data_IF_764378075542
#
_entry.id   IF_764378075542
#
_cell.length_a   1.000
_cell.length_b   1.000
_cell.length_c   1.000
_cell.angle_alpha   90.00
_cell.angle_beta   90.00
_cell.angle_gamma   90.00
#
_symmetry.space_group_name_H-M   'P 1'
#
loop_
_entity.id
_entity.type
_entity.pdbx_description
1 polymer ?
#
# COMPACT_ATOMS: atom_id res chain seq x y z
N UNK A 1 -4.36 3.20 24.17
CA UNK A 1 -3.41 2.74 23.03
C UNK A 1 -4.28 3.69 21.49
N UNK A 2 -5.46 3.78 21.58
CA UNK A 2 -6.20 4.50 20.16
C UNK A 2 -5.38 6.22 20.63
N UNK A 3 -6.13 6.61 21.83
CA UNK A 3 -5.34 7.94 22.39
C UNK A 3 -4.35 8.49 21.85
N UNK A 4 -2.70 7.19 22.82
CA UNK A 4 -1.77 7.33 22.17
C UNK A 4 -1.39 7.58 21.08
N UNK A 5 -2.20 7.16 20.04
CA UNK A 5 -1.49 7.08 18.59
C UNK A 5 -2.27 8.51 17.69
N UNK A 6 -3.37 8.67 18.52
CA UNK A 6 -3.60 9.97 17.79
C UNK A 6 -3.46 11.30 18.50
N UNK A 7 -2.64 11.07 19.26
CA UNK A 7 -1.28 12.20 19.99
C UNK A 7 -0.09 12.44 19.34
N UNK A 8 -0.05 11.41 18.80
CA UNK A 8 1.65 10.97 17.54
C UNK A 8 1.46 12.18 16.40
N UNK A 9 2.74 12.95 15.87
CA UNK A 9 2.53 13.48 14.70
C UNK A 9 2.12 12.43 13.20
N UNK A 10 1.14 12.59 12.46
CA UNK A 10 0.42 11.55 11.80
C UNK A 10 1.22 11.62 10.12
N UNK A 11 2.35 12.61 10.02
CA UNK A 11 3.07 12.67 8.99
C UNK A 11 4.65 11.66 9.29
N UNK A 12 4.70 11.90 10.48
CA UNK A 12 6.19 11.25 11.03
C UNK A 12 5.32 9.29 11.19
N UNK A 13 4.60 9.49 11.57
CA UNK A 13 4.34 7.79 11.85
C UNK A 13 4.18 7.19 10.38
N UNK A 14 3.71 8.55 9.45
CA UNK A 14 3.38 7.16 7.63
C UNK A 14 4.59 7.57 7.47
N UNK A 15 5.94 8.43 7.66
CA UNK A 15 7.28 8.23 7.21
C UNK A 15 7.77 6.41 7.85
N UNK A 16 7.56 6.94 8.62
CA UNK A 16 8.17 5.84 9.83
C UNK A 16 7.69 4.15 8.95
N UNK A 17 6.39 4.37 8.13
CA UNK A 17 5.71 3.33 7.54
C UNK A 17 6.45 3.25 6.43
N UNK A 18 6.17 4.36 5.99
CA UNK A 18 6.76 4.36 4.20
C UNK A 18 8.08 3.67 4.25
N UNK A 19 9.04 3.85 5.35
CA UNK A 19 10.43 3.66 5.15
C UNK A 19 10.38 2.26 5.91
N UNK A 20 9.51 1.52 6.31
CA UNK A 20 9.12 0.62 6.86
C UNK A 20 8.99 -0.62 5.77
N UNK A 21 8.05 -0.33 4.50
CA UNK A 21 7.90 -0.96 3.57
C UNK A 21 8.51 -0.95 2.33
N UNK A 22 9.54 0.27 2.50
CA UNK A 22 10.28 0.21 1.50
C UNK A 22 11.29 -0.74 1.88
N UNK A 23 11.92 -0.67 3.25
CA UNK A 23 13.27 -1.57 3.68
C UNK A 23 12.62 -2.84 3.27
N UNK A 24 11.19 -3.43 3.79
CA UNK A 24 10.65 -5.01 3.35
C UNK A 24 10.76 -5.11 1.69
N UNK A 25 10.29 -3.94 1.23
CA UNK A 25 10.53 -4.52 -0.28
C UNK A 25 12.00 -4.49 -0.88
N UNK A 26 13.13 -3.93 -0.01
CA UNK A 26 14.54 -4.01 -0.82
C UNK A 26 14.83 -5.13 0.09
N UNK A 27 14.91 -5.82 1.37
CA UNK A 27 14.92 -7.11 1.84
C UNK A 27 14.37 -7.93 1.12
N UNK A 28 13.16 -8.49 0.66
CA UNK A 28 12.96 -9.10 -0.25
C UNK A 28 13.23 -9.55 -1.69
N UNK A 29 13.74 -8.52 -2.00
CA UNK A 29 14.69 -8.39 -3.48
C UNK A 29 15.46 -9.16 -3.60
N UNK A 30 16.47 -8.78 -2.36
CA UNK A 30 17.47 -9.66 -2.10
C UNK A 30 17.75 -10.73 -1.76
N UNK A 31 16.56 -11.85 -0.87
CA UNK A 31 16.30 -12.73 -0.73
C UNK A 31 15.60 -13.75 -2.07
N UNK A 32 14.45 -12.96 -2.67
CA UNK A 32 14.31 -13.93 -3.85
C UNK A 32 14.68 -13.60 -4.88
N UNK A 33 15.43 -12.44 -5.10
CA UNK A 33 16.04 -11.88 -6.44
C UNK A 33 14.79 -11.60 -7.49
N UNK A 34 14.10 -10.78 -6.52
CA UNK A 34 12.70 -10.54 -7.50
C UNK A 34 12.35 -9.21 -7.20
N UNK A 35 12.55 -7.53 -8.21
CA UNK A 35 12.61 -6.37 -7.95
C UNK A 35 10.59 -5.77 -7.78
N UNK A 36 9.89 -6.46 -8.24
CA UNK A 36 8.47 -6.66 -8.24
C UNK A 36 7.31 -6.37 -7.01
N UNK A 37 8.48 -6.52 -6.21
CA UNK A 37 7.80 -6.62 -4.74
C UNK A 37 7.05 -5.39 -4.65
N UNK A 38 7.31 -4.43 -4.64
CA UNK A 38 6.49 -3.15 -4.67
C UNK A 38 5.36 -3.15 -5.26
N UNK A 39 5.39 -3.66 -6.34
CA UNK A 39 4.31 -3.45 -7.46
C UNK A 39 2.57 -4.31 -6.70
N UNK A 40 3.41 -5.27 -5.43
CA UNK A 40 2.92 -6.43 -4.89
C UNK A 40 1.86 -5.48 -3.64
N UNK A 41 2.49 -4.27 -3.31
CA UNK A 41 2.20 -3.46 -2.20
C UNK A 41 1.10 -2.25 -2.40
N UNK A 42 1.57 -2.26 -4.24
CA UNK A 42 0.79 -0.86 -4.62
C UNK A 42 -0.84 -0.57 -4.44
N UNK A 43 -1.66 -1.89 -4.43
CA UNK A 43 -2.92 -2.16 -4.65
C UNK A 43 -3.08 -2.03 -2.62
N UNK A 44 -2.05 -1.86 -1.98
CA UNK A 44 -2.37 -1.90 -0.20
C UNK A 44 -1.83 -0.30 0.28
N UNK A 45 -1.09 0.10 -0.45
CA UNK A 45 -0.53 1.15 0.18
C UNK A 45 -0.92 2.52 -0.27
N UNK A 46 -1.42 2.75 -0.70
CA UNK A 46 -2.88 4.18 -0.73
C UNK A 46 -3.83 3.74 -0.02
N UNK A 47 -4.59 2.73 -0.13
CA UNK A 47 -5.33 3.00 1.22
C UNK A 47 -5.11 2.62 2.65
N UNK A 48 -4.27 2.01 2.64
CA UNK A 48 -3.37 2.17 4.28
C UNK A 48 -3.12 3.17 4.45
N UNK A 49 -1.94 4.64 4.05
CA UNK A 49 -2.09 5.74 4.12
C UNK A 49 -3.34 6.56 4.32
N UNK A 50 -4.66 6.19 3.70
CA UNK A 50 -5.79 7.12 3.46
C UNK A 50 -6.40 7.02 4.58
N UNK A 51 -6.48 5.45 5.14
CA UNK A 51 -7.05 5.11 6.46
C UNK A 51 -6.26 5.63 7.51
N UNK A 52 -4.77 5.55 7.25
CA UNK A 52 -4.11 6.34 9.04
C UNK A 52 -4.30 7.85 8.85
N UNK A 53 -4.59 8.12 8.31
CA UNK A 53 -5.05 9.62 7.96
C UNK A 53 -6.26 10.19 8.43
N UNK A 54 -7.21 9.72 8.23
CA UNK A 54 -8.93 9.58 8.71
C UNK A 54 -9.43 8.59 10.38
N UNK A 55 -8.12 7.95 10.35
CA UNK A 55 -8.05 7.03 11.70
C UNK A 55 -7.63 8.08 13.09
N UNK A 56 -6.21 8.54 12.53
CA UNK A 56 -5.61 9.53 13.05
C UNK A 56 -6.42 11.22 13.44
N UNK A 57 -7.60 11.18 12.82
CA UNK A 57 -8.46 12.10 13.22
C UNK A 57 -9.64 11.60 14.24
N UNK A 58 -9.43 10.16 14.19
CA UNK A 58 -10.77 9.64 15.34
C UNK A 58 -11.83 9.23 14.12
N UNK A 59 -11.62 9.65 12.64
CA UNK A 59 -13.13 9.63 11.34
C UNK A 59 -13.62 10.46 11.87
N UNK A 60 -13.54 11.65 12.61
CA UNK A 60 -14.08 12.87 12.98
C UNK A 60 -14.46 13.64 11.19
N UNK A 61 -13.58 13.48 10.48
CA UNK A 61 -13.99 14.48 9.27
C UNK A 61 -14.16 13.78 8.24
N UNK A 62 -15.56 14.05 7.73
CA UNK A 62 -16.17 13.63 6.47
C UNK A 62 -15.76 13.16 4.84
N UNK A 63 -14.29 14.78 4.81
CA UNK A 63 -13.88 14.24 3.53
C UNK A 63 -12.63 13.34 3.76
N UNK A 64 -11.88 13.17 4.87
CA UNK A 64 -10.71 12.17 4.84
C UNK A 64 -11.34 10.69 4.85
N UNK A 65 -12.86 10.54 5.74
CA UNK A 65 -13.14 8.86 5.80
C UNK A 65 -13.84 8.93 4.23
N UNK A 66 -14.25 9.71 3.26
CA UNK A 66 -15.04 9.88 1.89
C UNK A 66 -13.28 9.04 0.97
N UNK A 67 -12.42 9.87 1.51
CA UNK A 67 -10.83 9.86 0.45
C UNK A 67 -10.31 8.08 0.88
N UNK A 68 -11.07 7.62 2.02
CA UNK A 68 -10.25 6.67 2.44
C UNK A 68 -10.55 5.49 1.83
N UNK A 69 -12.14 5.57 2.16
CA UNK A 69 -13.05 4.92 1.80
C UNK A 69 -13.30 4.28 0.08
N UNK A 70 -12.85 5.27 -1.16
CA UNK A 70 -12.20 5.68 -2.08
C UNK A 70 -10.96 4.70 -2.47
N UNK A 71 -10.45 5.14 -1.46
CA UNK A 71 -8.75 4.48 -1.61
C UNK A 71 -8.91 3.01 -1.10
N UNK A 72 -9.71 2.69 -0.19
CA UNK A 72 -10.15 1.27 -0.09
C UNK A 72 -10.90 0.40 -1.42
N UNK A 73 -11.75 0.78 -1.83
CA UNK A 73 -12.54 0.64 -3.16
C UNK A 73 -11.49 0.46 -4.47
N UNK A 74 -10.95 1.38 -4.70
CA UNK A 74 -10.17 1.43 -5.73
C UNK A 74 -8.82 0.03 -5.71
N UNK A 75 -8.08 0.29 -4.16
CA UNK A 75 -7.05 -0.20 -3.88
C UNK A 75 -8.03 -2.08 -3.79
N UNK A 76 -8.94 -2.21 -3.43
CA UNK A 76 -9.71 -3.54 -3.58
C UNK A 76 -10.33 -4.27 -5.19
N UNK A 77 -10.21 -3.18 -5.94
CA UNK A 77 -10.53 -3.67 -7.22
C UNK A 77 -8.66 -3.99 -7.78
N UNK A 78 -8.14 -3.29 -7.27
CA UNK A 78 -6.56 -3.38 -8.22
C UNK A 78 -6.31 -4.75 -7.45
N UNK A 79 -6.18 -4.85 -6.00
CA UNK A 79 -5.75 -6.15 -5.70
C UNK A 79 -6.93 -7.72 -6.31
N UNK A 80 -7.67 -7.52 -6.53
CA UNK A 80 -8.82 -8.40 -7.41
C UNK A 80 -8.09 -8.20 -8.46
N UNK A 81 -7.70 -7.13 -9.47
CA UNK A 81 -7.77 -7.59 -10.76
C UNK A 81 -5.96 -8.01 -10.84
N UNK A 82 -5.06 -7.98 -9.71
CA UNK A 82 -3.70 -8.07 -9.63
C UNK A 82 -3.52 -9.63 -9.47
N UNK A 83 -4.40 -10.54 -8.75
CA UNK A 83 -4.73 -11.98 -8.61
C UNK A 83 -5.01 -12.47 -9.85
N UNK A 84 -6.20 -11.57 -10.46
CA UNK A 84 -6.72 -12.93 -11.58
C UNK A 84 -5.68 -12.65 -12.49
N UNK A 85 -4.97 -11.71 -12.79
CA UNK A 85 -3.76 -11.57 -13.90
C UNK A 85 -2.46 -12.05 -13.66
N UNK A 86 -2.28 -12.87 -12.06
CA UNK A 86 -1.43 -14.12 -11.85
C UNK A 86 0.24 -13.10 -11.62
N UNK A 87 -0.14 -12.02 -10.78
CA UNK A 87 0.71 -10.87 -10.72
C UNK A 87 1.41 -11.43 -9.16
N UNK A 88 0.43 -11.92 -8.65
CA UNK A 88 0.64 -13.07 -6.84
C UNK A 88 1.56 -14.28 -7.05
N UNK A 89 1.51 -15.06 -8.28
CA UNK A 89 2.78 -16.29 -8.49
C UNK A 89 4.07 -15.99 -8.36
N UNK A 90 5.11 -16.99 -7.99
CA UNK A 90 6.43 -16.89 -7.65
C UNK A 90 6.77 -15.84 -9.27
N UNK A 91 7.82 -15.23 -9.41
CA UNK A 91 7.88 -14.60 -10.36
C UNK A 91 7.34 -13.67 -11.58
N UNK A 92 6.27 -13.50 -10.91
CA UNK A 92 4.57 -13.02 -11.35
C UNK A 92 5.01 -11.10 -11.15
N UNK A 93 5.67 -10.50 -12.65
CA UNK A 93 5.53 -9.08 -12.69
C UNK A 93 4.10 -8.51 -12.80
N UNK A 94 3.99 -7.49 -13.03
CA UNK A 94 2.55 -7.10 -13.38
C UNK A 94 2.87 -6.95 -15.28
N UNK A 95 1.79 -7.57 -15.49
CA UNK A 95 1.25 -8.27 -16.95
C UNK A 95 2.05 -7.27 -18.04
N UNK A 96 1.56 -6.06 -17.27
CA UNK A 96 2.54 -4.61 -18.85
C UNK A 96 4.03 -4.64 -18.96
N UNK A 97 4.64 -5.11 -17.87
CA UNK A 97 5.98 -5.55 -18.16
C UNK A 97 6.48 -5.94 -19.34
N UNK A 98 5.84 -7.02 -19.55
CA UNK A 98 6.04 -7.86 -20.79
C UNK A 98 5.87 -7.18 -22.25
N UNK A 99 5.03 -5.87 -22.21
CA UNK A 99 5.23 -5.38 -23.55
C UNK A 99 5.97 -4.41 -23.45
N UNK A 100 7.08 -3.72 -22.25
CA UNK A 100 7.61 -2.68 -22.14
C UNK A 100 8.82 -3.26 -22.81
N UNK A 101 9.34 -4.18 -22.42
CA UNK A 101 10.54 -4.68 -22.73
C UNK A 101 10.80 -5.36 -24.11
N UNK A 102 9.66 -5.13 -24.79
CA UNK A 102 10.05 -5.66 -26.53
C UNK A 102 10.46 -4.11 -27.08
#
# INVERSE_FOLDING_TARGET
>A
MFELYQSTDPLTTALWVAGGLALLCWVLSLITKEYSWVDRLWSITPPLFALHFAGHVGFSDARLNLMAGLAVLWGARLTYNFARTGGYKPGGEDYRWEEIQE
#
